data_IF_257264236958
#
_entry.id   IF_257264236958
#
_cell.length_a   1.000
_cell.length_b   1.000
_cell.length_c   1.000
_cell.angle_alpha   90.00
_cell.angle_beta   90.00
_cell.angle_gamma   90.00
#
_symmetry.space_group_name_H-M   'P 1'
#
loop_
_entity.id
_entity.type
_entity.pdbx_description
1 polymer ?
2 non-polymer ?
3 water ?
#
# COMPACT_ATOMS: atom_id res chain seq x y z
N UNK A 1 -3.15 13.88 -8.20
CA UNK A 1 -3.81 12.76 -7.57
C UNK A 1 -2.82 11.57 -7.37
N UNK A 2 -1.75 11.43 -8.18
CA UNK A 2 -0.72 10.42 -7.91
C UNK A 2 -0.21 10.54 -6.49
N UNK A 3 0.15 11.76 -6.08
CA UNK A 3 0.78 11.94 -4.79
C UNK A 3 -0.20 11.66 -3.67
N UNK A 4 -1.46 12.05 -3.85
CA UNK A 4 -2.46 11.85 -2.82
C UNK A 4 -2.77 10.35 -2.64
N UNK A 5 -2.81 9.61 -3.74
CA UNK A 5 -3.01 8.18 -3.62
C UNK A 5 -1.83 7.54 -2.92
N UNK A 6 -0.60 7.99 -3.23
CA UNK A 6 0.57 7.49 -2.53
C UNK A 6 0.47 7.76 -1.03
N UNK A 7 -0.06 8.93 -0.66
CA UNK A 7 -0.24 9.21 0.77
C UNK A 7 -1.18 8.23 1.41
N UNK A 8 -2.28 7.88 0.71
CA UNK A 8 -3.23 6.93 1.28
C UNK A 8 -2.60 5.54 1.39
N UNK A 9 -1.74 5.21 0.42
CA UNK A 9 -1.03 3.93 0.51
C UNK A 9 -0.11 3.90 1.74
N UNK A 10 0.67 4.99 1.96
CA UNK A 10 1.55 5.08 3.10
C UNK A 10 0.79 4.98 4.42
N UNK A 11 -0.37 5.64 4.50
CA UNK A 11 -1.18 5.56 5.71
C UNK A 11 -1.57 4.12 5.99
N UNK A 12 -1.96 3.38 4.94
CA UNK A 12 -2.33 1.98 5.17
C UNK A 12 -1.13 1.12 5.54
N UNK A 13 0.02 1.37 4.89
CA UNK A 13 1.22 0.61 5.24
C UNK A 13 1.55 0.81 6.72
N UNK A 14 1.35 2.04 7.25
CA UNK A 14 1.57 2.28 8.67
C UNK A 14 0.66 1.43 9.54
N UNK A 15 -0.64 1.35 9.15
CA UNK A 15 -1.56 0.51 9.93
C UNK A 15 -1.15 -0.96 9.89
N UNK A 16 -0.69 -1.44 8.71
CA UNK A 16 -0.20 -2.82 8.61
C UNK A 16 1.02 -3.00 9.49
N UNK A 17 1.90 -2.01 9.55
CA UNK A 17 3.05 -2.16 10.42
C UNK A 17 2.65 -2.15 11.88
N UNK A 18 1.54 -1.48 12.20
CA UNK A 18 1.10 -1.45 13.59
C UNK A 18 0.51 -2.79 14.04
N UNK A 19 -0.21 -3.50 13.16
CA UNK A 19 -0.97 -4.68 13.62
C UNK A 19 -0.61 -5.97 12.88
N UNK A 20 0.21 -5.93 11.85
CA UNK A 20 0.41 -7.11 11.03
C UNK A 20 1.66 -7.89 11.41
N UNK A 21 1.68 -9.16 10.99
CA UNK A 21 2.85 -9.96 11.22
C UNK A 21 3.96 -9.56 10.24
N UNK A 22 5.18 -10.05 10.49
CA UNK A 22 6.32 -9.56 9.73
C UNK A 22 6.25 -9.93 8.26
N UNK A 23 5.61 -11.04 7.90
CA UNK A 23 5.46 -11.35 6.48
C UNK A 23 4.50 -10.38 5.80
N UNK A 24 3.41 -10.04 6.48
CA UNK A 24 2.47 -9.07 5.92
C UNK A 24 3.11 -7.69 5.84
N UNK A 25 3.95 -7.35 6.83
CA UNK A 25 4.67 -6.08 6.76
C UNK A 25 5.59 -6.04 5.54
N UNK A 26 6.34 -7.13 5.28
CA UNK A 26 7.18 -7.16 4.08
C UNK A 26 6.35 -7.00 2.82
N UNK A 27 5.19 -7.68 2.76
CA UNK A 27 4.30 -7.53 1.60
C UNK A 27 3.87 -6.08 1.42
N UNK A 28 3.51 -5.42 2.51
CA UNK A 28 3.07 -4.01 2.43
C UNK A 28 4.22 -3.06 2.10
N UNK A 29 5.44 -3.35 2.58
CA UNK A 29 6.57 -2.50 2.26
C UNK A 29 6.95 -2.62 0.79
N UNK A 30 6.81 -3.84 0.21
CA UNK A 30 7.07 -4.00 -1.22
C UNK A 30 6.03 -3.23 -2.01
N UNK A 31 4.77 -3.29 -1.58
CA UNK A 31 3.71 -2.52 -2.21
C UNK A 31 4.03 -1.03 -2.22
N UNK A 32 4.54 -0.52 -1.11
CA UNK A 32 4.87 0.89 -1.01
C UNK A 32 5.98 1.25 -1.98
N UNK A 33 7.04 0.44 -2.01
CA UNK A 33 8.12 0.74 -2.94
C UNK A 33 7.62 0.68 -4.40
N UNK A 34 6.79 -0.33 -4.72
CA UNK A 34 6.17 -0.41 -6.04
C UNK A 34 5.37 0.85 -6.32
N UNK A 35 4.64 1.34 -5.32
CA UNK A 35 3.83 2.52 -5.53
C UNK A 35 4.70 3.73 -5.80
N UNK A 36 5.82 3.86 -5.08
CA UNK A 36 6.72 4.98 -5.35
C UNK A 36 7.26 4.93 -6.77
N UNK A 37 7.62 3.75 -7.23
CA UNK A 37 8.08 3.59 -8.61
C UNK A 37 7.00 3.96 -9.61
N UNK A 38 5.76 3.55 -9.33
CA UNK A 38 4.66 3.85 -10.23
C UNK A 38 4.35 5.34 -10.25
N UNK A 39 4.47 6.00 -9.10
CA UNK A 39 4.33 7.46 -9.09
C UNK A 39 5.40 8.10 -9.96
N UNK A 40 6.64 7.62 -9.83
CA UNK A 40 7.72 8.23 -10.59
C UNK A 40 7.47 8.11 -12.09
N UNK A 41 6.92 6.95 -12.52
CA UNK A 41 6.54 6.70 -13.92
C UNK A 41 5.24 7.38 -14.32
N UNK A 42 4.53 8.00 -13.38
CA UNK A 42 3.21 8.60 -13.61
C UNK A 42 2.20 7.57 -14.10
N UNK A 43 2.32 6.34 -13.61
CA UNK A 43 1.42 5.25 -13.98
C UNK A 43 0.25 5.26 -12.98
N UNK A 44 -0.72 6.14 -13.24
CA UNK A 44 -1.84 6.34 -12.33
C UNK A 44 -2.67 5.06 -12.13
N UNK A 45 -2.90 4.30 -13.21
CA UNK A 45 -3.68 3.07 -13.07
C UNK A 45 -2.99 2.09 -12.14
N UNK A 46 -1.66 2.05 -12.19
CA UNK A 46 -0.96 1.14 -11.28
C UNK A 46 -1.00 1.64 -9.85
N UNK A 47 -0.87 2.95 -9.63
CA UNK A 47 -1.00 3.46 -8.27
C UNK A 47 -2.38 3.13 -7.72
N UNK A 48 -3.44 3.36 -8.54
CA UNK A 48 -4.80 3.01 -8.12
C UNK A 48 -4.93 1.53 -7.75
N UNK A 49 -4.33 0.65 -8.57
CA UNK A 49 -4.36 -0.77 -8.29
C UNK A 49 -3.64 -1.06 -6.97
N UNK A 50 -2.46 -0.44 -6.76
CA UNK A 50 -1.73 -0.75 -5.54
C UNK A 50 -2.48 -0.26 -4.30
N UNK A 51 -3.21 0.85 -4.41
CA UNK A 51 -4.03 1.28 -3.28
C UNK A 51 -5.12 0.24 -2.98
N UNK A 52 -5.81 -0.26 -4.01
CA UNK A 52 -6.80 -1.32 -3.75
C UNK A 52 -6.14 -2.53 -3.12
N UNK A 53 -4.94 -2.87 -3.60
CA UNK A 53 -4.24 -4.02 -3.03
C UNK A 53 -3.89 -3.80 -1.57
N UNK A 54 -3.43 -2.58 -1.23
CA UNK A 54 -3.12 -2.26 0.17
C UNK A 54 -4.37 -2.31 1.02
N UNK A 55 -5.47 -1.75 0.53
CA UNK A 55 -6.73 -1.79 1.28
C UNK A 55 -7.13 -3.24 1.58
N UNK A 56 -7.01 -4.11 0.59
CA UNK A 56 -7.39 -5.52 0.78
C UNK A 56 -6.48 -6.22 1.78
N UNK A 57 -5.17 -6.04 1.64
CA UNK A 57 -4.21 -6.66 2.56
C UNK A 57 -4.52 -6.24 3.98
N UNK A 58 -4.79 -4.94 4.17
CA UNK A 58 -5.07 -4.44 5.50
C UNK A 58 -6.39 -4.98 6.04
N UNK A 59 -7.42 -4.96 5.21
CA UNK A 59 -8.72 -5.41 5.66
C UNK A 59 -8.63 -6.83 6.16
N UNK A 60 -7.87 -7.65 5.48
CA UNK A 60 -7.72 -9.04 5.87
C UNK A 60 -7.00 -9.23 7.18
N UNK A 61 -6.02 -8.41 7.45
CA UNK A 61 -5.40 -8.50 8.74
C UNK A 61 -6.36 -8.01 9.79
N UNK A 62 -7.03 -6.90 9.53
CA UNK A 62 -7.84 -6.28 10.56
C UNK A 62 -9.00 -7.17 10.95
N UNK A 63 -9.51 -7.95 10.00
CA UNK A 63 -10.66 -8.81 10.20
C UNK A 63 -10.29 -10.24 10.57
N UNK A 64 -9.01 -10.61 10.49
CA UNK A 64 -8.59 -11.89 11.06
C UNK A 64 -8.54 -11.85 12.59
X LIG B 1 11.82 -8.79 10.39
X LIG B 1 11.78 -7.55 9.59
X LIG B 1 11.81 -6.35 10.53
X LIG B 1 11.69 -5.04 9.73
X LIG B 1 12.96 -7.42 8.61
X LIG B 1 12.88 -6.10 7.82
X LIG B 1 12.89 -4.92 8.79
X LIG B 1 11.58 -6.11 7.01
X LIG B 1 10.47 -7.51 8.79
X LIG B 1 10.39 -6.22 7.96
X LIG B 1 10.39 -5.03 8.92
X LIG C 1 11.08 4.28 1.91
X LIG C 1 11.03 3.19 2.87
X LIG C 1 12.48 2.80 3.19
X LIG C 1 12.47 1.60 4.15
X LIG C 1 10.29 3.58 4.18
X LIG C 1 10.29 2.36 5.12
X LIG C 1 11.74 1.99 5.45
X LIG C 1 9.56 1.19 4.44
X LIG C 1 10.31 2.01 2.19
X LIG C 1 10.32 0.82 3.16
X LIG C 1 11.77 0.41 3.50
#
# INVERSE_FOLDING_TARGET
DLEELLQKIKEIVLKVMDIGDDETIKRAQKLLIKAELAVQKKDLKEVEKLLKEAEKVYKEVKEA
308 N1 C10 C7 C1 C8 C5 C6 C4 C9 C3 C2
308 N1 C10 C7 C1 C8 C5 C6 C4 C9 C3 C2
#
